data_IF_538367469789
#
_entry.id   IF_538367469789
#
_cell.length_a   1.000
_cell.length_b   1.000
_cell.length_c   1.000
_cell.angle_alpha   90.00
_cell.angle_beta   90.00
_cell.angle_gamma   90.00
#
_symmetry.space_group_name_H-M   'P 1'
#
loop_
_entity.id
_entity.type
_entity.pdbx_description
1 polymer ?
#
# COMPACT_ATOMS: atom_id res chain seq x y z
N UNK A 1 14.12 8.89 7.86
CA UNK A 1 14.67 9.91 8.29
C UNK A 1 15.95 10.58 8.05
N UNK A 2 16.63 10.57 6.94
CA UNK A 2 17.71 11.26 6.25
C UNK A 2 17.14 12.59 5.95
N UNK A 3 16.89 12.53 5.24
CA UNK A 3 16.68 13.84 4.40
C UNK A 3 15.81 15.02 5.53
N UNK A 4 15.04 14.48 5.96
CA UNK A 4 14.30 15.21 7.01
C UNK A 4 15.17 16.00 8.68
N UNK A 5 16.03 14.55 9.11
CA UNK A 5 17.25 15.24 9.47
C UNK A 5 18.49 15.99 9.58
N UNK A 6 18.45 16.52 7.87
CA UNK A 6 19.23 17.51 7.22
C UNK A 6 19.00 18.32 6.64
N UNK A 7 18.25 18.54 6.25
CA UNK A 7 16.70 19.37 5.97
C UNK A 7 17.05 21.03 7.00
N UNK A 8 17.08 21.98 5.88
CA UNK A 8 17.09 23.48 6.41
C UNK A 8 15.28 23.49 6.57
N UNK A 9 15.08 24.67 7.64
CA UNK A 9 13.96 25.26 7.00
C UNK A 9 13.53 26.01 5.66
N UNK A 10 12.71 25.99 5.56
CA UNK A 10 11.81 26.08 4.15
C UNK A 10 12.33 24.92 3.10
N UNK A 11 13.49 24.29 3.45
CA UNK A 11 13.48 23.09 2.39
C UNK A 11 12.12 21.97 1.68
N UNK A 12 11.18 22.52 2.45
CA UNK A 12 10.46 21.59 2.40
C UNK A 12 8.92 22.31 1.84
N UNK A 13 9.23 23.78 2.47
CA UNK A 13 7.94 24.78 1.94
C UNK A 13 6.72 24.30 1.11
N UNK A 14 7.19 23.92 -0.67
CA UNK A 14 6.32 23.51 -1.42
C UNK A 14 5.59 22.32 -1.09
N UNK A 15 6.18 21.35 -0.25
CA UNK A 15 5.36 19.88 -0.21
C UNK A 15 4.25 20.21 0.61
N UNK A 16 3.01 19.47 -0.32
CA UNK A 16 1.68 19.34 0.14
C UNK A 16 0.93 18.04 1.01
N UNK A 17 2.54 16.72 0.79
CA UNK A 17 2.11 16.04 1.17
C UNK A 17 3.14 14.92 0.69
N UNK A 18 3.33 13.56 1.42
CA UNK A 18 4.10 12.55 1.25
C UNK A 18 3.29 10.72 0.92
N UNK A 19 3.25 10.83 -0.01
CA UNK A 19 2.84 9.23 -0.40
C UNK A 19 4.42 8.12 -0.29
N UNK A 20 4.01 7.17 0.42
CA UNK A 20 4.75 6.07 1.20
C UNK A 20 4.09 5.02 0.75
N UNK A 21 4.80 4.14 0.25
CA UNK A 21 4.50 2.80 0.32
C UNK A 21 5.89 1.70 0.61
N UNK A 22 5.47 0.06 0.15
CA UNK A 22 6.53 -0.41 -0.02
C UNK A 22 6.32 -1.23 1.58
N UNK A 23 6.90 0.10 2.67
CA UNK A 23 7.25 -0.96 4.12
C UNK A 23 5.83 0.21 5.02
N UNK A 24 6.08 0.30 5.93
CA UNK A 24 5.40 0.63 6.78
C UNK A 24 6.00 2.21 7.84
N UNK A 25 5.39 2.87 7.09
CA UNK A 25 6.52 4.00 8.07
C UNK A 25 6.08 4.12 9.76
N UNK A 26 7.38 4.39 10.05
CA UNK A 26 8.02 4.57 11.40
C UNK A 26 6.90 5.96 12.01
N UNK A 27 6.48 5.75 12.89
CA UNK A 27 5.89 6.52 13.83
C UNK A 27 6.55 7.74 13.88
N UNK A 28 7.95 7.56 14.44
CA UNK A 28 8.94 9.00 14.55
C UNK A 28 9.31 9.47 13.29
N UNK A 29 9.20 8.72 12.31
CA UNK A 29 9.11 9.45 11.04
C UNK A 29 8.12 10.36 10.68
N UNK A 30 7.24 9.90 10.76
CA UNK A 30 5.05 10.48 10.35
C UNK A 30 5.49 11.61 11.30
N UNK A 31 5.81 11.74 12.61
CA UNK A 31 5.95 12.88 13.60
C UNK A 31 6.78 13.57 13.29
N UNK A 32 7.79 13.16 12.63
CA UNK A 32 9.07 14.44 12.60
C UNK A 32 8.78 15.45 10.84
N UNK A 33 8.14 14.68 10.00
CA UNK A 33 7.71 15.53 9.08
C UNK A 33 6.28 15.95 9.46
N UNK A 34 5.69 16.06 10.28
CA UNK A 34 4.29 16.62 10.36
C UNK A 34 4.71 17.68 11.30
N UNK A 35 5.12 17.45 12.56
CA UNK A 35 6.07 18.93 13.60
C UNK A 35 7.33 19.60 13.34
N UNK A 36 7.85 19.19 12.08
CA UNK A 36 8.80 20.03 11.69
C UNK A 36 8.35 20.78 10.12
N UNK A 37 7.77 20.30 8.98
CA UNK A 37 7.67 20.61 7.99
C UNK A 37 5.91 20.29 7.69
N UNK A 38 5.16 20.45 8.69
CA UNK A 38 3.83 20.70 8.12
C UNK A 38 3.16 19.59 6.81
N UNK A 39 3.86 18.61 6.97
CA UNK A 39 3.79 17.66 5.79
C UNK A 39 3.39 16.29 6.59
N UNK A 40 2.03 16.09 5.84
CA UNK A 40 1.43 14.39 6.07
C UNK A 40 1.84 13.40 4.93
N UNK A 41 2.58 12.63 5.62
CA UNK A 41 2.92 11.10 4.94
C UNK A 41 1.43 10.54 5.03
N UNK A 42 1.17 9.69 3.90
CA UNK A 42 0.12 9.22 4.00
C UNK A 42 0.44 7.65 3.44
N UNK A 43 0.24 6.80 3.74
CA UNK A 43 0.67 5.50 3.36
C UNK A 43 -0.44 4.31 2.29
N UNK A 44 0.52 3.71 1.52
CA UNK A 44 -0.73 2.84 0.49
C UNK A 44 0.05 1.71 0.51
N UNK A 45 -0.39 0.67 0.12
CA UNK A 45 0.01 -0.61 0.19
C UNK A 45 -0.13 -1.06 -1.98
N UNK A 46 0.42 -1.69 -2.30
CA UNK A 46 0.75 -2.18 -3.47
C UNK A 46 1.47 -3.17 -3.87
N UNK A 47 1.40 -3.54 -4.84
CA UNK A 47 2.30 -4.30 -5.65
C UNK A 47 2.12 -4.80 -7.05
N UNK A 48 3.38 -5.08 -8.05
CA UNK A 48 3.66 -5.16 -9.46
C UNK A 48 2.46 -5.58 -10.02
N UNK A 49 1.88 -6.34 -9.45
CA UNK A 49 0.92 -7.43 -10.10
C UNK A 49 -0.42 -6.70 -10.00
N UNK A 50 -0.50 -5.40 -9.59
CA UNK A 50 -1.87 -4.60 -9.59
C UNK A 50 -1.76 -2.89 -9.66
N UNK A 51 -0.79 -3.01 -10.75
CA UNK A 51 -0.77 -2.01 -11.25
C UNK A 51 -0.63 -0.30 -10.93
N UNK A 52 0.46 -0.04 -9.77
CA UNK A 52 0.63 -0.89 -8.62
C UNK A 52 -0.19 -0.68 -6.99
N UNK A 53 -0.98 0.14 -7.00
CA UNK A 53 -1.78 0.84 -5.60
C UNK A 53 -2.58 -0.03 -6.08
N UNK A 54 -3.27 -0.67 -4.60
CA UNK A 54 -4.26 -1.54 -4.20
C UNK A 54 -4.89 -0.64 -3.29
N UNK A 55 -4.39 0.22 -2.00
CA UNK A 55 -4.94 0.54 -0.91
C UNK A 55 -4.41 2.15 -0.90
N UNK A 56 -4.66 3.10 -0.67
CA UNK A 56 -3.70 4.23 -0.14
C UNK A 56 -4.87 5.36 1.04
N UNK A 57 -4.03 6.14 1.89
CA UNK A 57 -4.62 7.11 2.76
C UNK A 57 -4.55 8.17 1.83
N UNK A 58 -5.26 8.92 1.67
CA UNK A 58 -5.53 10.06 1.51
C UNK A 58 -5.51 11.53 2.20
N UNK A 59 -4.88 12.75 1.72
CA UNK A 59 -5.00 14.04 2.32
C UNK A 59 -5.83 13.85 3.62
N UNK A 60 -7.37 13.68 2.73
CA UNK A 60 -8.70 13.85 3.55
C UNK A 60 -9.54 12.88 4.43
N UNK A 61 -8.84 11.93 4.07
CA UNK A 61 -9.07 9.96 4.58
C UNK A 61 -7.85 9.46 5.16
N UNK A 62 -7.30 9.20 6.03
CA UNK A 62 -6.13 8.79 6.56
C UNK A 62 -6.21 8.27 7.57
N UNK A 63 -5.97 7.20 7.95
CA UNK A 63 -5.47 6.68 9.35
C UNK A 63 -4.08 6.10 9.95
N UNK A 64 -3.44 6.80 11.00
CA UNK A 64 -2.19 6.46 11.30
C UNK A 64 -1.36 4.92 11.53
N UNK A 65 -0.91 4.37 10.41
CA UNK A 65 -0.31 3.09 10.99
C UNK A 65 -1.40 1.97 9.91
N UNK A 66 -2.28 2.12 9.00
CA UNK A 66 -2.77 1.63 7.89
C UNK A 66 -2.17 2.14 6.74
N UNK A 67 -2.56 0.71 5.70
CA UNK A 67 -2.12 1.17 4.12
C UNK A 67 -3.79 2.01 3.74
N UNK A 68 -4.53 2.35 4.60
CA UNK A 68 -5.59 3.07 4.12
C UNK A 68 -6.72 1.97 3.57
N UNK A 69 -7.49 2.75 2.63
CA UNK A 69 -8.88 2.18 2.13
C UNK A 69 -8.52 1.54 0.79
N UNK A 70 -9.39 0.07 0.16
CA UNK A 70 -9.00 -0.18 -1.33
C UNK A 70 -9.36 1.05 -2.72
N UNK A 71 -8.70 1.06 -3.29
CA UNK A 71 -9.14 1.68 -4.43
C UNK A 71 -10.14 1.11 -5.33
N UNK A 72 -11.04 2.28 -5.98
CA UNK A 72 -12.29 2.30 -6.46
C UNK A 72 -12.05 0.86 -7.59
N UNK A 73 -13.05 0.27 -7.61
CA UNK A 73 -13.32 -1.26 -8.63
C UNK A 73 -12.21 -2.72 -8.06
N UNK A 74 -11.40 -2.08 -7.08
CA UNK A 74 -10.60 -3.31 -6.63
C UNK A 74 -11.41 -3.92 -5.39
N UNK A 75 -11.57 -5.46 -5.88
CA UNK A 75 -12.48 -6.34 -5.04
C UNK A 75 -11.23 -6.82 -4.16
N UNK A 76 -11.73 -7.53 -2.91
CA UNK A 76 -10.92 -7.84 -1.47
C UNK A 76 -11.27 -9.16 -1.64
N UNK A 77 -11.03 -10.47 -1.11
CA UNK A 77 -11.43 -11.64 -0.32
C UNK A 77 -10.19 -12.00 0.80
N UNK A 78 -10.65 -12.11 2.01
CA UNK A 78 -9.54 -12.41 2.29
C UNK A 78 -9.83 -14.22 2.95
N UNK A 79 -9.10 -14.87 3.16
CA UNK A 79 -9.03 -16.35 2.90
C UNK A 79 -8.10 -16.76 4.53
N UNK A 80 -9.24 -17.12 5.63
CA UNK A 80 -8.68 -17.85 6.98
C UNK A 80 -6.84 -18.44 6.73
N UNK A 81 -6.10 -18.21 7.80
CA UNK A 81 -5.02 -18.66 7.45
C UNK A 81 -4.66 -19.54 8.91
N UNK A 82 -4.66 -20.82 8.76
CA UNK A 82 -4.19 -21.96 10.18
C UNK A 82 -2.92 -21.01 10.77
N UNK A 83 -3.14 -21.07 11.85
CA UNK A 83 -2.37 -20.25 12.93
C UNK A 83 -2.45 -18.71 13.39
N UNK A 84 -3.86 -18.30 12.74
CA UNK A 84 -3.63 -16.84 12.08
C UNK A 84 -5.21 -16.30 13.04
N UNK A 85 -5.07 -15.76 14.24
CA UNK A 85 -6.74 -15.27 14.67
C UNK A 85 -6.93 -13.79 13.77
N UNK A 86 -6.01 -13.55 13.69
CA UNK A 86 -6.71 -11.57 12.91
C UNK A 86 -6.46 -11.65 11.77
N UNK A 87 -7.01 -11.58 10.69
CA UNK A 87 -6.48 -11.40 9.26
C UNK A 87 -6.46 -12.07 8.27
N UNK A 88 -6.33 -11.70 7.24
CA UNK A 88 -6.73 -13.36 6.21
C UNK A 88 -5.26 -13.03 5.28
N UNK A 89 -5.21 -14.16 4.36
CA UNK A 89 -5.13 -13.91 3.19
C UNK A 89 -5.27 -13.21 2.35
N UNK A 90 -4.56 -12.04 1.60
CA UNK A 90 -5.31 -11.22 0.52
C UNK A 90 -5.45 -11.88 -0.82
N UNK A 91 -6.37 -11.80 -1.43
CA UNK A 91 -7.02 -11.80 -2.99
C UNK A 91 -7.73 -10.77 -3.70
N UNK A 92 -6.61 -10.83 -4.62
CA UNK A 92 -7.58 -9.35 -5.16
C UNK A 92 -8.01 -10.05 -6.83
N UNK A 93 -8.89 -9.02 -7.11
CA UNK A 93 -9.49 -8.90 -8.55
C UNK A 93 -9.91 -7.06 -8.52
N UNK A 94 -9.43 -7.11 -10.09
CA UNK A 94 -10.24 -5.79 -10.38
C UNK A 94 -9.34 -5.29 -12.20
N UNK A 95 -9.87 -4.16 -12.45
CA UNK A 95 -9.27 -3.94 -13.89
C UNK A 95 -7.76 -3.18 -13.73
N UNK A 96 -6.75 -3.49 -12.40
CA UNK A 96 -5.47 -2.88 -12.47
C UNK A 96 -4.50 -4.57 -12.68
N UNK A 97 -5.53 -5.04 -12.89
CA UNK A 97 -4.48 -6.57 -12.54
C UNK A 97 -3.43 -6.85 -13.10
N UNK A 98 -1.80 -7.10 -13.75
CA UNK A 98 -1.54 -7.26 -14.50
C UNK A 98 -2.44 -8.55 -15.28
N UNK A 99 -1.55 -8.83 -16.65
CA UNK A 99 -2.05 -9.93 -17.34
C UNK A 99 -1.45 -11.32 -17.32
N UNK A 100 0.07 -11.32 -16.61
CA UNK A 100 0.63 -12.44 -16.45
C UNK A 100 1.99 -11.92 -16.17
N UNK A 101 2.62 -13.63 -15.88
CA UNK A 101 4.19 -13.43 -15.66
C UNK A 101 4.89 -13.94 -17.29
N UNK A 102 5.74 -13.38 -17.45
CA UNK A 102 6.33 -13.70 -18.43
C UNK A 102 7.97 -14.35 -17.73
N UNK A 103 8.39 -15.93 -18.24
CA UNK A 103 9.21 -16.55 -18.29
C UNK A 103 10.68 -16.95 -19.29
N UNK A 104 12.03 -17.06 -18.84
CA UNK A 104 12.87 -16.77 -19.60
C UNK A 104 12.81 -18.29 -20.17
N UNK A 105 12.32 -19.68 -19.88
CA UNK A 105 12.32 -21.06 -20.99
C UNK A 105 10.84 -20.37 -21.77
N UNK A 106 10.10 -19.99 -21.18
CA UNK A 106 9.37 -19.70 -23.04
C UNK A 106 8.79 -17.72 -23.05
N UNK A 107 9.74 -17.48 -23.87
CA UNK A 107 9.94 -16.07 -24.53
C UNK A 107 9.50 -15.48 -24.88
N UNK A 108 8.06 -14.30 -25.01
CA UNK A 108 7.06 -13.84 -25.64
C UNK A 108 5.52 -14.93 -25.37
N UNK A 109 5.60 -15.73 -24.15
CA UNK A 109 4.26 -16.73 -24.14
C UNK A 109 4.47 -16.17 -22.44
N UNK A 110 3.23 -15.41 -21.73
CA UNK A 110 2.72 -15.21 -20.92
C UNK A 110 1.87 -16.61 -20.13
N UNK A 111 2.24 -16.88 -18.60
CA UNK A 111 1.74 -17.29 -17.76
C UNK A 111 0.96 -16.35 -17.08
N UNK A 112 -0.49 -16.68 -17.73
CA UNK A 112 -1.52 -15.42 -16.93
C UNK A 112 -2.22 -15.41 -16.09
N UNK A 113 -2.23 -14.49 -14.91
CA UNK A 113 -3.42 -14.35 -14.16
C UNK A 113 -4.45 -14.99 -13.98
N UNK A 114 -5.03 -16.06 -13.24
CA UNK A 114 -6.39 -16.86 -13.79
C UNK A 114 -7.22 -16.08 -12.47
N UNK A 115 -8.36 -15.80 -12.65
CA UNK A 115 -9.36 -15.52 -11.47
C UNK A 115 -8.51 -13.92 -10.31
N UNK A 116 -8.68 -14.68 -9.30
CA UNK A 116 -8.68 -13.63 -7.97
C UNK A 116 -6.73 -14.39 -8.23
N UNK A 117 -6.25 -12.98 -7.36
CA UNK A 117 -4.32 -13.18 -7.56
C UNK A 117 -4.50 -13.29 -5.90
N UNK A 118 -3.70 -14.22 -5.84
CA UNK A 118 -3.07 -14.41 -4.60
C UNK A 118 -1.93 -13.31 -3.72
N UNK A 119 -2.10 -12.61 -3.13
CA UNK A 119 -1.04 -11.73 -2.74
C UNK A 119 0.21 -11.99 -2.38
N UNK A 120 -0.19 -13.08 -1.48
CA UNK A 120 1.02 -13.20 -0.75
C UNK A 120 0.63 -13.00 1.10
N UNK A 121 0.19 -11.44 0.73
CA UNK A 121 0.11 -10.99 2.20
C UNK A 121 -0.89 -10.98 3.23
N UNK A 122 -0.88 -11.08 4.25
CA UNK A 122 -1.80 -11.15 5.67
C UNK A 122 -2.37 -9.70 5.99
N UNK A 123 -3.64 -9.45 5.67
CA UNK A 123 -4.11 -8.35 6.03
C UNK A 123 -5.21 -8.11 7.08
N UNK A 124 -5.65 -7.04 8.09
CA UNK A 124 -6.57 -6.71 8.40
C UNK A 124 -7.49 -6.00 7.87
N UNK A 125 -8.96 -6.02 7.86
CA UNK A 125 -9.96 -4.90 7.42
C UNK A 125 -10.67 -4.30 8.17
N UNK A 126 -10.74 -3.46 8.75
CA UNK A 126 -10.92 -2.96 10.02
C UNK A 126 -12.53 -2.24 9.27
N UNK A 127 -14.04 -1.73 10.01
CA UNK A 127 -15.26 -1.72 10.08
C UNK A 127 -15.16 -0.87 9.12
N UNK A 128 -14.23 0.60 9.20
CA UNK A 128 -14.52 1.27 8.25
C UNK A 128 -13.37 1.65 6.71
N UNK A 129 -13.27 -0.39 6.68
CA UNK A 129 -12.47 -0.36 5.46
C UNK A 129 -10.70 0.22 5.82
N UNK A 130 -10.39 0.19 6.45
CA UNK A 130 -9.00 0.60 6.82
C UNK A 130 -8.39 -0.53 6.68
N UNK A 131 -7.00 -1.22 6.16
CA UNK A 131 -6.23 -1.89 5.80
C UNK A 131 -4.84 -2.18 6.70
N UNK A 132 -4.70 -3.24 7.58
CA UNK A 132 -3.27 -3.11 8.10
C UNK A 132 -2.63 -4.64 7.77
#
# INVERSE_FOLDING_TARGET
ANYARTAKDGDFSSLRFVVAGAEAVKPETRRTYRDRFEASIVEGFGLTEAAPVVAVNTAIHSRDGTVGRPLPAIRLKLEPVEGITEGGRLWLDGPNMMMGYMSADRPGELQPLEGWHDTGDIVSIDREGFIT
#
